data_IF_051659907498
#
_entry.id   IF_051659907498
#
_cell.length_a   1.000
_cell.length_b   1.000
_cell.length_c   1.000
_cell.angle_alpha   90.00
_cell.angle_beta   90.00
_cell.angle_gamma   90.00
#
_symmetry.space_group_name_H-M   'P 1'
#
loop_
_entity.id
_entity.type
_entity.pdbx_description
1 polymer ?
#
# COMPACT_ATOMS: atom_id res chain seq x y z
N UNK A 1 27.96 -40.19 4.59
CA UNK A 1 26.47 -40.29 3.47
C UNK A 1 25.84 -39.71 4.38
N UNK A 2 26.20 -38.32 4.85
CA UNK A 2 25.18 -37.10 4.83
C UNK A 2 25.53 -35.94 4.44
N UNK A 3 25.35 -35.53 3.28
CA UNK A 3 25.45 -34.35 2.41
C UNK A 3 24.05 -34.21 1.46
N UNK A 4 23.15 -34.93 1.42
CA UNK A 4 21.75 -34.51 0.59
C UNK A 4 20.93 -34.51 1.04
N UNK A 5 20.62 -33.80 2.41
CA UNK A 5 19.40 -33.14 2.96
C UNK A 5 19.09 -32.18 2.99
N UNK A 6 20.09 -31.16 2.54
CA UNK A 6 19.80 -29.48 3.23
C UNK A 6 19.17 -28.65 1.88
N UNK A 7 19.52 -28.94 0.86
CA UNK A 7 19.13 -28.26 -0.64
C UNK A 7 17.33 -28.23 -0.83
N UNK A 8 16.79 -29.25 -0.88
CA UNK A 8 15.71 -28.84 -0.88
C UNK A 8 13.85 -27.70 0.12
N UNK A 9 14.88 -27.89 1.08
CA UNK A 9 14.01 -26.88 2.44
C UNK A 9 14.41 -25.42 2.38
N UNK A 10 15.38 -24.89 1.85
CA UNK A 10 15.73 -23.19 1.76
C UNK A 10 15.01 -23.32 0.52
N UNK A 11 14.56 -23.80 -0.16
CA UNK A 11 13.89 -23.64 -1.95
C UNK A 11 12.28 -23.31 -1.12
N UNK A 12 11.92 -24.48 -0.74
CA UNK A 12 10.52 -24.56 -0.43
C UNK A 12 9.86 -23.31 0.79
N UNK A 13 11.05 -22.58 1.57
CA UNK A 13 10.60 -22.06 2.43
C UNK A 13 10.66 -20.03 1.66
N UNK A 14 10.95 -19.66 0.85
CA UNK A 14 11.50 -18.84 -0.16
C UNK A 14 10.11 -18.76 -1.02
N UNK A 15 9.32 -19.67 -1.60
CA UNK A 15 8.03 -20.06 -2.22
C UNK A 15 7.24 -19.67 -1.27
N UNK A 16 7.37 -19.83 0.10
CA UNK A 16 6.01 -19.69 1.09
C UNK A 16 6.10 -18.13 1.37
N UNK A 17 7.19 -17.74 1.44
CA UNK A 17 7.43 -16.28 1.62
C UNK A 17 5.94 -15.61 0.41
N UNK A 18 6.56 -16.02 -0.49
CA UNK A 18 6.13 -15.49 -1.65
C UNK A 18 4.33 -16.05 -1.83
N UNK A 19 3.64 -16.95 -1.73
CA UNK A 19 2.72 -17.44 -1.22
C UNK A 19 1.82 -16.48 -0.04
N UNK A 20 2.36 -16.31 0.86
CA UNK A 20 1.48 -15.45 2.52
C UNK A 20 1.91 -13.80 1.58
N UNK A 21 2.45 -13.42 0.64
CA UNK A 21 2.40 -11.89 0.14
C UNK A 21 1.17 -11.96 -1.02
N UNK A 22 0.37 -12.91 -1.27
CA UNK A 22 -0.44 -13.34 -2.43
C UNK A 22 -1.83 -13.55 -1.28
N UNK A 23 -1.66 -14.00 -0.22
CA UNK A 23 -2.93 -13.96 0.59
C UNK A 23 -3.17 -12.81 1.04
N UNK A 24 -2.42 -11.69 1.09
CA UNK A 24 -3.27 -10.23 1.31
C UNK A 24 -4.12 -9.76 0.63
N UNK A 25 -4.21 -10.31 -0.93
CA UNK A 25 -4.25 -9.88 -2.13
C UNK A 25 -5.60 -9.80 -2.27
N UNK A 26 -6.58 -11.11 -1.71
CA UNK A 26 -7.74 -11.53 -1.48
C UNK A 26 -8.43 -10.56 -0.01
N UNK A 27 -8.02 -10.13 0.74
CA UNK A 27 -8.82 -9.43 1.48
C UNK A 27 -9.22 -8.45 1.34
N UNK A 28 -9.81 -7.99 0.21
CA UNK A 28 -10.02 -6.49 -0.04
C UNK A 28 -11.83 -6.28 -0.62
N UNK A 29 -12.65 -7.18 -0.82
CA UNK A 29 -13.53 -7.17 -1.00
C UNK A 29 -15.00 -8.41 -0.44
N UNK A 30 -15.37 -8.07 0.77
CA UNK A 30 -16.18 -8.46 1.36
C UNK A 30 -17.05 -7.63 2.50
N UNK A 31 -18.60 -7.67 1.92
CA UNK A 31 -19.06 -7.01 2.83
C UNK A 31 -19.66 -7.43 4.45
N UNK A 32 -20.98 -6.69 4.80
CA UNK A 32 -20.85 -6.74 6.31
C UNK A 32 -21.31 -7.95 6.83
N UNK A 33 -20.14 -8.55 7.70
CA UNK A 33 -20.44 -9.80 8.76
C UNK A 33 -21.63 -10.13 8.61
N UNK A 34 -21.22 -11.72 7.98
CA UNK A 34 -21.63 -13.37 8.54
C UNK A 34 -20.88 -13.60 9.52
N UNK A 35 -21.80 -14.74 9.85
CA UNK A 35 -21.55 -15.65 11.34
C UNK A 35 -19.75 -15.36 11.17
N UNK A 36 -19.31 -15.06 12.43
CA UNK A 36 -17.44 -15.30 12.46
C UNK A 36 -17.42 -17.14 12.79
N UNK A 37 -17.09 -17.39 11.31
CA UNK A 37 -16.31 -18.79 11.14
C UNK A 37 -14.58 -18.95 11.59
N UNK A 38 -14.28 -20.28 11.89
CA UNK A 38 -13.62 -19.93 12.55
C UNK A 38 -12.52 -21.40 12.23
N UNK A 39 -13.50 -22.67 11.11
CA UNK A 39 -13.12 -23.39 10.62
C UNK A 39 -12.68 -23.32 9.30
N UNK A 40 -11.25 -23.86 9.11
CA UNK A 40 -10.24 -24.09 7.65
C UNK A 40 -11.13 -25.11 6.85
N UNK A 41 -10.91 -24.56 6.22
CA UNK A 41 -11.87 -25.50 4.37
C UNK A 41 -10.84 -26.83 4.52
N UNK A 42 -11.47 -27.94 3.92
CA UNK A 42 -11.06 -29.34 3.83
C UNK A 42 -11.11 -29.25 2.59
N UNK A 43 -9.79 -30.22 2.27
CA UNK A 43 -9.03 -30.57 0.70
C UNK A 43 -9.51 -31.76 1.03
N UNK A 44 -10.22 -32.40 -0.96
CA UNK A 44 -10.63 -33.57 -0.68
C UNK A 44 -9.95 -34.13 -1.99
N UNK A 45 -9.46 -33.42 -3.12
CA UNK A 45 -8.80 -33.80 -4.24
C UNK A 45 -8.19 -33.17 -4.98
N UNK A 46 -7.40 -33.24 -5.66
CA UNK A 46 -6.78 -32.55 -7.22
C UNK A 46 -7.24 -33.28 -8.58
N UNK A 47 -6.81 -32.51 -9.25
CA UNK A 47 -6.80 -33.35 -10.58
C UNK A 47 -6.63 -32.28 -11.59
N UNK A 48 -5.94 -33.02 -12.61
CA UNK A 48 -5.71 -31.84 -14.11
C UNK A 48 -5.93 -32.79 -15.37
N UNK A 49 -6.51 -31.92 -16.40
CA UNK A 49 -6.72 -32.32 -17.92
C UNK A 49 -6.30 -31.27 -18.98
N UNK A 50 -5.32 -31.88 -19.96
CA UNK A 50 -4.59 -33.17 -20.06
C UNK A 50 -3.72 -33.14 -18.96
N UNK A 51 -3.19 -34.37 -18.61
CA UNK A 51 -2.45 -35.15 -17.45
C UNK A 51 -0.69 -34.94 -18.32
N UNK A 52 -0.61 -34.35 -19.40
CA UNK A 52 0.48 -34.26 -20.40
C UNK A 52 0.65 -33.05 -21.19
N UNK A 53 1.25 -32.25 -21.89
CA UNK A 53 1.36 -31.46 -22.50
C UNK A 53 2.72 -31.01 -23.39
N UNK A 54 2.59 -30.20 -24.23
CA UNK A 54 3.92 -29.95 -24.87
C UNK A 54 3.55 -28.07 -24.93
N UNK A 55 4.40 -27.41 -25.45
CA UNK A 55 4.34 -26.16 -25.84
C UNK A 55 3.20 -25.76 -26.14
N UNK A 56 1.99 -24.98 -25.78
CA UNK A 56 1.06 -24.18 -26.21
C UNK A 56 -0.24 -25.14 -25.70
N UNK A 57 -0.09 -26.09 -24.91
CA UNK A 57 -1.06 -26.93 -25.07
C UNK A 57 -2.10 -25.87 -23.55
N UNK A 58 -2.98 -25.72 -23.01
CA UNK A 58 -3.70 -25.62 -22.05
C UNK A 58 -3.87 -26.54 -21.14
N UNK A 59 -3.36 -26.54 -19.54
CA UNK A 59 -3.51 -27.77 -18.42
C UNK A 59 -4.22 -27.04 -17.77
N UNK A 60 -6.05 -27.79 -18.00
CA UNK A 60 -6.88 -27.15 -16.31
C UNK A 60 -6.24 -28.18 -15.31
N UNK A 61 -6.88 -27.29 -14.01
CA UNK A 61 -6.08 -27.50 -12.66
C UNK A 61 -7.98 -27.61 -12.02
N UNK A 62 -8.05 -29.05 -11.73
CA UNK A 62 -9.20 -28.38 -10.51
C UNK A 62 -9.37 -29.14 -9.09
N UNK A 63 -9.62 -28.56 -8.21
CA UNK A 63 -9.37 -29.26 -6.52
C UNK A 63 -10.78 -29.51 -6.22
N UNK A 64 -11.03 -30.22 -5.55
CA UNK A 64 -12.12 -30.89 -4.51
C UNK A 64 -12.11 -30.13 -3.32
N UNK A 65 -12.75 -28.91 -2.46
CA UNK A 65 -12.93 -28.80 -1.39
C UNK A 65 -14.08 -28.31 -0.47
N UNK A 66 -14.27 -28.50 0.80
CA UNK A 66 -15.24 -28.39 1.36
C UNK A 66 -15.78 -27.61 2.52
N UNK A 67 -16.22 -26.62 3.00
CA UNK A 67 -16.32 -26.17 4.01
C UNK A 67 -17.85 -25.74 4.24
N UNK A 68 -18.03 -25.28 5.36
CA UNK A 68 -19.49 -24.89 6.40
C UNK A 68 -19.98 -23.58 5.92
N UNK A 69 -19.06 -22.63 5.35
CA UNK A 69 -19.68 -21.43 4.85
C UNK A 69 -19.35 -21.31 3.36
N UNK A 70 -18.21 -21.53 3.33
CA UNK A 70 -18.25 -22.23 1.26
C UNK A 70 -16.72 -21.77 1.08
N UNK A 71 -16.43 -22.04 -0.27
CA UNK A 71 -14.84 -21.99 -0.73
C UNK A 71 -15.16 -21.08 -1.28
N UNK A 72 -13.81 -20.13 -1.46
CA UNK A 72 -14.27 -18.23 -1.99
C UNK A 72 -12.66 -18.78 -3.25
N UNK A 73 -11.84 -19.59 -2.92
CA UNK A 73 -10.46 -19.74 -4.41
C UNK A 73 -9.42 -20.78 -3.57
N UNK A 74 -8.84 -20.69 -4.30
CA UNK A 74 -7.12 -21.11 -3.77
C UNK A 74 -6.10 -20.97 -4.91
N UNK A 75 -5.34 -21.76 -4.60
CA UNK A 75 -3.57 -22.08 -5.31
C UNK A 75 -2.63 -23.18 -4.87
N UNK A 76 -2.52 -23.78 -6.35
CA UNK A 76 -1.41 -24.84 -6.24
C UNK A 76 -0.42 -24.58 -6.92
N UNK A 77 0.99 -24.96 -6.59
CA UNK A 77 2.19 -24.54 -6.78
C UNK A 77 2.89 -25.88 -7.37
N UNK A 78 3.19 -25.81 -8.89
CA UNK A 78 3.65 -27.04 -9.50
C UNK A 78 5.14 -26.90 -9.38
N UNK A 79 6.26 -27.44 -8.65
CA UNK A 79 7.32 -27.70 -9.30
C UNK A 79 7.41 -28.46 -10.66
N UNK A 80 8.94 -27.22 -11.15
CA UNK A 80 9.66 -28.08 -12.15
C UNK A 80 10.72 -29.20 -11.80
N UNK A 81 10.50 -30.27 -12.32
CA UNK A 81 12.00 -31.00 -11.70
C UNK A 81 13.26 -30.94 -12.42
N UNK A 82 13.58 -30.27 -13.02
CA UNK A 82 14.95 -30.13 -13.30
C UNK A 82 15.60 -28.33 -12.63
N UNK A 83 14.44 -27.58 -12.32
CA UNK A 83 14.95 -26.60 -12.08
C UNK A 83 14.70 -26.03 -10.82
N UNK A 84 13.58 -26.68 -9.80
CA UNK A 84 13.08 -26.73 -8.24
C UNK A 84 11.93 -25.29 -8.80
N UNK A 85 11.57 -24.63 -9.58
CA UNK A 85 10.77 -23.44 -9.63
C UNK A 85 9.64 -24.05 -9.60
N UNK A 86 8.43 -23.32 -8.79
CA UNK A 86 7.69 -23.06 -8.59
C UNK A 86 6.57 -22.30 -9.48
N UNK A 87 5.51 -23.12 -9.98
CA UNK A 87 4.38 -22.45 -10.65
C UNK A 87 3.54 -22.35 -10.35
N UNK A 88 2.72 -20.99 -9.97
CA UNK A 88 1.51 -21.02 -9.08
C UNK A 88 0.17 -21.26 -10.06
N UNK A 89 -0.98 -21.60 -9.84
CA UNK A 89 -1.77 -21.51 -10.37
C UNK A 89 -3.41 -21.17 -9.45
N UNK A 90 -3.51 -20.29 -9.62
CA UNK A 90 -4.64 -19.76 -9.08
C UNK A 90 -6.24 -20.35 -9.40
N UNK A 91 -7.30 -20.42 -8.55
CA UNK A 91 -8.24 -20.95 -8.61
C UNK A 91 -9.02 -20.73 -8.25
N UNK A 92 -10.31 -20.56 -8.79
CA UNK A 92 -11.49 -19.74 -8.82
C UNK A 92 -12.65 -20.79 -8.69
N UNK A 93 -13.47 -19.77 -7.68
CA UNK A 93 -14.71 -21.04 -7.16
C UNK A 93 -15.21 -21.53 -8.92
N UNK A 94 -15.84 -22.45 -9.33
CA UNK A 94 -16.57 -23.13 -10.26
C UNK A 94 -17.82 -24.23 -9.79
N UNK A 95 -18.04 -23.55 -8.95
CA UNK A 95 -19.40 -23.80 -8.29
C UNK A 95 -18.90 -25.40 -7.43
N UNK A 96 -19.06 -26.36 -8.08
CA UNK A 96 -18.46 -27.69 -7.33
C UNK A 96 -17.04 -28.09 -7.24
N UNK A 97 -16.18 -27.02 -7.57
CA UNK A 97 -14.36 -27.14 -7.56
C UNK A 97 -14.08 -25.34 -7.62
N UNK A 98 -13.08 -25.90 -7.11
CA UNK A 98 -12.50 -24.64 -7.23
C UNK A 98 -10.87 -25.43 -8.73
N UNK A 99 -11.40 -24.43 -9.92
CA UNK A 99 -10.73 -24.66 -11.09
C UNK A 99 -9.70 -23.49 -11.68
N UNK A 100 -8.42 -23.93 -12.32
CA UNK A 100 -8.08 -23.01 -12.80
C UNK A 100 -6.94 -23.19 -13.97
N UNK A 101 -5.98 -22.42 -14.57
CA UNK A 101 -5.69 -23.40 -16.14
C UNK A 101 -4.54 -22.72 -16.30
N UNK A 102 -2.99 -23.10 -16.82
CA UNK A 102 -1.85 -22.45 -17.42
C UNK A 102 -1.57 -22.87 -18.63
N UNK A 103 -0.89 -22.16 -19.75
CA UNK A 103 -0.49 -22.50 -20.67
C UNK A 103 1.09 -23.33 -20.40
N UNK A 104 1.15 -24.32 -21.06
CA UNK A 104 2.71 -24.60 -21.24
C UNK A 104 3.19 -23.77 -21.99
N UNK A 105 4.28 -22.92 -21.05
CA UNK A 105 5.09 -22.36 -22.39
C UNK A 105 6.27 -22.45 -23.29
N UNK A 106 6.24 -21.84 -24.00
CA UNK A 106 7.82 -22.83 -25.09
C UNK A 106 9.14 -23.17 -24.59
N UNK A 107 9.24 -22.47 -23.52
CA UNK A 107 10.25 -22.76 -22.49
C UNK A 107 10.08 -23.59 -21.56
N UNK A 108 8.67 -24.07 -21.07
CA UNK A 108 8.90 -25.01 -19.82
C UNK A 108 9.53 -26.28 -20.03
N UNK A 109 10.75 -26.53 -18.71
CA UNK A 109 11.40 -27.55 -18.71
C UNK A 109 10.91 -28.92 -18.83
N UNK A 110 10.98 -30.53 -19.50
CA UNK A 110 10.89 -31.18 -19.79
C UNK A 110 10.75 -32.18 -18.67
N UNK A 111 9.66 -33.00 -18.29
CA UNK A 111 9.16 -33.84 -16.98
C UNK A 111 8.08 -34.15 -16.14
N UNK A 112 8.19 -34.63 -15.41
CA UNK A 112 6.97 -34.38 -14.32
C UNK A 112 6.91 -33.19 -13.71
N UNK A 113 6.37 -32.75 -13.77
CA UNK A 113 6.14 -31.32 -13.19
C UNK A 113 5.08 -32.05 -11.52
N UNK A 114 5.05 -31.72 -10.43
CA UNK A 114 4.86 -31.77 -9.29
C UNK A 114 4.30 -31.07 -8.42
N UNK A 115 2.66 -30.97 -8.19
CA UNK A 115 2.02 -30.09 -7.13
C UNK A 115 2.82 -30.26 -5.61
N UNK A 116 3.66 -29.15 -5.38
CA UNK A 116 4.23 -29.12 -3.99
C UNK A 116 3.68 -28.66 -2.82
N UNK A 117 2.54 -27.58 -3.13
CA UNK A 117 2.01 -26.90 -2.43
C UNK A 117 0.37 -26.73 -2.82
N UNK A 118 -0.68 -26.34 -1.60
CA UNK A 118 -2.13 -26.23 -2.07
C UNK A 118 -2.29 -25.23 -0.73
N UNK A 119 -3.13 -24.12 -1.03
CA UNK A 119 -3.92 -23.05 -0.52
C UNK A 119 -5.23 -23.70 -0.80
N UNK A 120 -6.02 -23.05 0.42
CA UNK A 120 -7.57 -22.78 -0.05
C UNK A 120 -8.10 -21.78 0.75
N UNK A 121 -8.87 -21.27 0.75
CA UNK A 121 -9.55 -19.75 1.02
C UNK A 121 -10.79 -19.73 1.19
N UNK A 122 -11.65 -20.32 2.38
CA UNK A 122 -12.96 -20.01 2.50
C UNK A 122 -13.74 -18.75 2.39
N UNK A 123 -15.18 -18.28 2.20
CA UNK A 123 -15.69 -17.13 2.06
C UNK A 123 -15.43 -16.00 3.15
N UNK A 124 -14.84 -16.33 4.37
CA UNK A 124 -14.52 -16.01 5.59
C UNK A 124 -13.44 -15.73 5.94
N UNK A 125 -12.53 -15.83 4.98
CA UNK A 125 -10.87 -15.55 4.87
C UNK A 125 -10.13 -16.79 5.95
N UNK A 126 -10.63 -17.94 6.29
CA UNK A 126 -9.80 -19.16 6.62
C UNK A 126 -9.07 -20.06 5.69
N UNK A 127 -8.24 -20.08 6.11
CA UNK A 127 -6.73 -20.69 5.13
C UNK A 127 -7.07 -22.39 5.57
N UNK A 128 -6.63 -23.62 4.78
CA UNK A 128 -5.86 -24.42 4.32
C UNK A 128 -4.61 -24.55 4.05
N UNK A 129 -3.36 -24.62 4.10
CA UNK A 129 -2.61 -25.23 3.61
C UNK A 129 -1.75 -26.15 3.74
N UNK A 130 -0.95 -27.00 3.21
CA UNK A 130 -0.62 -28.09 2.91
C UNK A 130 0.37 -28.36 1.58
N UNK A 131 1.34 -28.99 2.43
CA UNK A 131 2.35 -29.22 0.98
C UNK A 131 2.13 -30.83 0.54
N UNK A 132 2.69 -31.41 -0.56
CA UNK A 132 2.76 -32.43 -1.14
C UNK A 132 3.28 -33.57 -0.20
N UNK A 133 4.27 -33.65 1.11
CA UNK A 133 4.38 -34.46 1.87
C UNK A 133 3.48 -34.53 2.89
N UNK A 134 2.49 -33.66 3.23
CA UNK A 134 1.43 -33.75 4.10
C UNK A 134 -0.03 -34.27 3.54
N UNK A 135 -0.39 -34.26 2.16
CA UNK A 135 -1.48 -34.66 1.45
C UNK A 135 -1.30 -35.16 0.36
N UNK A 136 -1.80 -36.02 -0.28
CA UNK A 136 -1.61 -36.71 -1.26
C UNK A 136 -2.01 -35.86 -2.69
N UNK A 137 -0.94 -35.26 -3.75
CA UNK A 137 -1.51 -34.40 -4.69
C UNK A 137 -0.98 -34.84 -5.85
N UNK A 138 -0.60 -36.13 -5.37
CA UNK A 138 0.11 -37.43 -7.06
C UNK A 138 -0.80 -37.04 -8.18
N UNK A 139 -2.39 -37.07 -7.90
CA UNK A 139 -3.50 -37.15 -9.00
C UNK A 139 -3.44 -35.25 -10.25
N UNK A 140 -2.32 -34.49 -9.25
CA UNK A 140 -2.26 -33.48 -10.36
C UNK A 140 -0.72 -33.42 -10.67
N UNK A 141 -0.24 -34.50 -10.52
CA UNK A 141 0.99 -35.01 -11.91
C UNK A 141 0.96 -34.09 -13.18
N UNK A 142 1.62 -33.75 -13.86
CA UNK A 142 1.86 -33.18 -15.15
C UNK A 142 3.13 -33.87 -15.97
N UNK A 143 3.11 -34.14 -17.32
CA UNK A 143 3.85 -34.68 -17.75
C UNK A 143 4.16 -33.84 -19.30
N UNK A 144 5.42 -32.78 -19.37
CA UNK A 144 5.59 -31.84 -20.16
C UNK A 144 6.65 -32.43 -20.84
N UNK A 145 6.55 -31.95 -22.36
CA UNK A 145 7.29 -32.96 -23.52
C UNK A 145 7.40 -31.14 -24.03
N UNK A 146 9.22 -31.14 -23.97
CA UNK A 146 9.63 -29.59 -24.61
C UNK A 146 10.98 -30.25 -25.46
N UNK A 147 11.30 -30.04 -26.48
CA UNK A 147 12.70 -30.31 -27.05
C UNK A 147 13.49 -28.79 -26.65
N UNK A 148 13.08 -27.91 -26.58
CA UNK A 148 13.84 -26.84 -25.86
C UNK A 148 13.11 -25.93 -25.30
N UNK A 149 13.97 -26.44 -23.86
CA UNK A 149 13.53 -25.67 -22.63
C UNK A 149 14.59 -24.91 -22.09
N UNK A 150 14.27 -23.51 -21.56
CA UNK A 150 15.29 -22.73 -20.54
C UNK A 150 15.52 -23.04 -19.40
N UNK A 151 16.52 -23.05 -19.13
CA UNK A 151 17.03 -23.47 -18.04
C UNK A 151 18.05 -23.01 -17.63
N UNK A 152 18.75 -21.74 -18.31
CA UNK A 152 20.02 -21.01 -18.26
C UNK A 152 19.74 -19.76 -17.81
N UNK A 153 20.14 -19.39 -16.35
CA UNK A 153 20.26 -18.37 -15.92
C UNK A 153 20.34 -16.94 -16.53
N UNK A 154 20.05 -16.12 -16.71
CA UNK A 154 20.39 -14.75 -16.88
C UNK A 154 22.04 -14.35 -16.84
N UNK A 155 22.85 -13.39 -17.00
CA UNK A 155 24.08 -13.28 -16.94
C UNK A 155 23.89 -11.56 -16.65
N UNK A 156 23.93 -11.54 -15.36
CA UNK A 156 24.16 -9.91 -14.85
C UNK A 156 25.57 -9.37 -15.72
N UNK A 157 25.16 -8.26 -15.92
CA UNK A 157 26.43 -7.15 -16.27
C UNK A 157 26.31 -6.17 -15.57
N UNK A 158 25.51 -5.05 -15.17
CA UNK A 158 25.84 -4.04 -14.44
C UNK A 158 24.86 -3.66 -13.82
N UNK A 159 24.89 -2.80 -12.49
CA UNK A 159 24.09 -2.09 -11.49
C UNK A 159 24.35 -0.84 -11.54
N UNK A 160 23.24 0.07 -11.84
CA UNK A 160 23.98 1.39 -12.28
C UNK A 160 22.54 2.40 -11.13
N UNK A 161 23.14 2.79 -10.66
CA UNK A 161 22.95 4.02 -9.30
C UNK A 161 23.44 5.37 -9.33
N UNK A 162 22.80 6.32 -10.68
CA UNK A 162 23.03 7.58 -10.82
C UNK A 162 23.52 8.43 -9.15
N UNK A 163 22.51 7.93 -7.97
CA UNK A 163 22.93 8.64 -6.86
C UNK A 163 22.86 7.94 -5.91
N UNK A 164 23.69 7.74 -4.85
CA UNK A 164 23.76 6.94 -3.97
C UNK A 164 23.55 7.51 -2.84
N UNK A 165 23.38 9.20 -2.34
CA UNK A 165 22.72 9.87 -1.50
C UNK A 165 21.16 10.02 -1.20
N UNK A 166 20.85 9.90 -0.38
CA UNK A 166 19.24 10.16 -0.26
C UNK A 166 19.37 10.49 1.55
N UNK A 167 18.03 10.98 1.47
CA UNK A 167 17.20 10.68 2.85
C UNK A 167 16.19 9.78 2.98
N UNK A 168 15.60 9.13 4.12
CA UNK A 168 14.51 9.33 4.76
C UNK A 168 13.81 9.91 4.14
N UNK A 169 12.50 9.32 3.22
CA UNK A 169 11.33 10.15 2.94
C UNK A 169 11.58 10.79 0.99
N UNK A 170 13.32 10.04 0.55
CA UNK A 170 13.85 10.48 -0.58
C UNK A 170 13.28 9.26 -1.57
N UNK A 171 13.72 9.52 -2.97
CA UNK A 171 14.11 8.32 -3.55
C UNK A 171 15.32 7.92 -3.88
N UNK A 172 15.68 6.28 -4.85
CA UNK A 172 16.65 6.44 -5.59
C UNK A 172 16.63 5.90 -6.66
N UNK A 173 16.82 6.60 -7.60
CA UNK A 173 16.30 5.63 -9.07
C UNK A 173 17.52 4.94 -9.70
N UNK A 174 17.52 3.32 -10.05
CA UNK A 174 18.46 2.67 -10.79
C UNK A 174 18.12 1.65 -11.28
N UNK A 175 18.75 1.43 -11.96
CA UNK A 175 18.80 0.18 -13.16
C UNK A 175 19.71 -1.17 -13.24
N UNK A 176 19.66 -2.10 -14.02
CA UNK A 176 20.83 -3.36 -13.96
C UNK A 176 20.57 -3.44 -15.41
N UNK A 177 21.60 -4.00 -15.66
CA UNK A 177 21.99 -4.33 -17.32
C UNK A 177 22.25 -5.61 -16.94
N UNK A 178 21.88 -6.73 -18.03
CA UNK A 178 21.32 -7.83 -18.06
C UNK A 178 21.54 -8.68 -19.11
N UNK A 179 21.74 -9.72 -19.37
CA UNK A 179 21.05 -10.50 -20.61
C UNK A 179 20.48 -11.73 -20.88
N UNK A 180 19.14 -12.25 -21.17
CA UNK A 180 19.28 -13.71 -21.06
C UNK A 180 19.27 -13.95 -22.74
N UNK A 181 19.42 -15.42 -23.10
CA UNK A 181 19.89 -15.74 -24.50
C UNK A 181 18.26 -16.24 -25.11
N UNK A 182 17.37 -16.73 -24.70
CA UNK A 182 16.23 -17.75 -24.17
C UNK A 182 14.60 -17.03 -24.33
N UNK A 183 14.94 -16.87 -22.90
CA UNK A 183 13.52 -16.74 -22.56
C UNK A 183 13.35 -15.31 -22.49
N UNK A 184 14.25 -14.39 -22.16
CA UNK A 184 14.57 -12.79 -21.89
C UNK A 184 14.11 -12.72 -20.45
N UNK A 185 14.69 -11.06 -20.15
CA UNK A 185 14.80 -10.62 -18.65
C UNK A 185 13.18 -10.71 -17.72
N UNK A 186 12.18 -10.62 -17.30
CA UNK A 186 11.00 -10.82 -16.14
C UNK A 186 11.89 -9.58 -15.37
N UNK A 187 12.71 -9.78 -14.19
CA UNK A 187 12.61 -9.28 -13.11
C UNK A 187 14.13 -8.82 -12.30
N UNK A 188 14.43 -7.94 -11.52
CA UNK A 188 14.94 -8.29 -10.89
C UNK A 188 14.90 -7.77 -9.01
N UNK A 189 15.78 -7.89 -8.51
CA UNK A 189 15.72 -7.61 -6.50
C UNK A 189 16.90 -6.95 -6.61
N UNK A 190 17.25 -6.18 -5.59
CA UNK A 190 18.33 -5.70 -4.79
C UNK A 190 18.36 -5.41 -3.63
N UNK A 191 19.24 -5.88 -2.86
CA UNK A 191 18.93 -5.59 -1.21
C UNK A 191 20.31 -5.28 -0.98
N UNK A 192 20.12 -3.82 0.27
CA UNK A 192 20.82 -3.26 0.99
C UNK A 192 20.49 -3.39 2.47
N UNK A 193 21.52 -3.74 3.36
CA UNK A 193 21.33 -3.94 4.77
C UNK A 193 22.41 -3.61 5.82
N UNK A 194 21.84 -3.51 6.61
CA UNK A 194 22.75 -2.50 7.79
C UNK A 194 22.26 -3.73 8.96
N UNK A 195 23.18 -3.23 10.29
CA UNK A 195 23.06 -4.40 11.24
C UNK A 195 21.48 -4.66 11.79
N UNK A 196 20.21 -3.86 11.16
CA UNK A 196 19.26 -3.77 12.04
C UNK A 196 18.03 -3.82 10.95
N UNK A 197 18.37 -3.54 9.97
CA UNK A 197 17.62 -3.05 8.72
C UNK A 197 17.90 -3.22 7.35
N UNK A 198 16.99 -3.65 6.36
CA UNK A 198 16.93 -3.84 4.89
C UNK A 198 16.15 -2.40 4.25
N UNK A 199 16.59 -2.20 3.18
CA UNK A 199 15.81 -1.92 1.97
C UNK A 199 15.90 -2.55 0.66
N UNK A 200 14.78 -2.97 0.08
CA UNK A 200 14.84 -3.77 -0.82
C UNK A 200 14.46 -2.89 -2.12
N UNK A 201 14.63 -2.91 -3.61
CA UNK A 201 13.95 -2.87 -4.68
C UNK A 201 13.29 -3.61 -4.89
N UNK A 202 12.44 -3.68 -6.09
CA UNK A 202 12.23 -4.58 -6.93
C UNK A 202 11.95 -3.65 -8.59
N UNK A 203 13.07 -4.24 -9.23
CA UNK A 203 13.20 -3.85 -10.86
C UNK A 203 12.48 -4.45 -12.07
N UNK A 204 11.62 -3.93 -12.90
CA UNK A 204 10.95 -4.16 -14.00
C UNK A 204 11.60 -4.44 -14.79
N UNK A 205 11.64 -4.93 -15.94
CA UNK A 205 12.07 -4.90 -17.27
C UNK A 205 11.54 -4.09 -18.28
N UNK A 206 12.28 -3.06 -18.88
CA UNK A 206 11.95 -1.89 -19.45
C UNK A 206 12.40 -1.78 -21.18
N UNK A 207 11.48 -2.84 -22.15
CA UNK A 207 11.82 -3.22 -23.06
C UNK A 207 12.65 -1.82 -24.11
N UNK A 208 12.16 -0.49 -23.57
CA UNK A 208 12.54 0.76 -24.60
C UNK A 208 14.13 0.81 -24.25
N UNK A 209 14.61 0.54 -22.83
CA UNK A 209 16.09 1.09 -22.51
C UNK A 209 16.38 -0.39 -22.31
N UNK A 210 15.69 -1.29 -22.61
CA UNK A 210 16.65 -2.60 -22.56
C UNK A 210 17.25 -2.88 -21.46
N UNK A 211 16.83 -2.70 -20.11
CA UNK A 211 17.32 -2.35 -18.48
C UNK A 211 16.19 -2.86 -17.60
N UNK A 212 16.49 -3.57 -16.73
CA UNK A 212 15.48 -3.33 -15.50
C UNK A 212 15.46 -2.15 -14.91
N UNK A 213 14.64 -1.79 -14.15
CA UNK A 213 14.45 -0.02 -13.99
C UNK A 213 13.76 -0.47 -12.69
N UNK A 214 14.10 0.67 -11.39
CA UNK A 214 13.42 0.82 -10.50
C UNK A 214 13.21 2.58 -9.95
N UNK A 215 12.57 2.76 -9.32
CA UNK A 215 12.84 3.88 -8.33
C UNK A 215 12.38 3.20 -6.55
N UNK A 216 13.43 3.00 -5.85
CA UNK A 216 13.07 2.87 -5.04
C UNK A 216 13.05 4.27 -3.57
N UNK A 217 11.96 4.05 -2.82
CA UNK A 217 11.44 4.72 -2.32
C UNK A 217 11.79 4.74 -0.77
N UNK A 218 12.46 5.60 -0.10
CA UNK A 218 12.87 5.44 1.34
C UNK A 218 11.78 5.54 2.71
N UNK A 219 11.10 4.84 3.39
CA UNK A 219 10.31 5.07 4.14
C UNK A 219 10.86 6.28 5.20
N UNK A 220 9.86 6.91 5.37
CA UNK A 220 9.83 8.28 6.24
C UNK A 220 10.83 8.20 8.03
N UNK A 221 10.26 6.96 8.39
CA UNK A 221 11.10 6.31 9.61
C UNK A 221 12.11 5.38 9.45
N UNK A 222 13.28 5.03 8.26
CA UNK A 222 13.84 4.37 7.95
C UNK A 222 15.14 5.00 8.79
N UNK A 223 15.92 4.25 9.29
CA UNK A 223 16.73 4.57 10.00
C UNK A 223 18.31 5.34 9.12
N UNK A 224 18.51 6.12 9.65
CA UNK A 224 20.30 6.96 8.73
C UNK A 224 20.97 6.12 9.38
N UNK A 225 22.13 6.36 8.21
CA UNK A 225 23.33 5.97 7.88
C UNK A 225 23.83 5.04 6.99
N UNK A 226 24.78 4.58 6.95
CA UNK A 226 25.38 3.82 5.50
C UNK A 226 24.19 2.11 5.68
N UNK A 227 24.32 2.35 4.10
CA UNK A 227 23.32 0.69 4.28
C UNK A 227 23.79 0.05 2.54
N UNK A 228 24.60 -1.43 3.22
CA UNK A 228 25.60 -2.19 2.16
C UNK A 228 24.79 -2.89 1.67
N UNK A 229 25.10 -2.97 0.31
CA UNK A 229 24.66 -3.84 -0.91
C UNK A 229 24.80 -5.26 0.00
N UNK A 230 24.05 -5.77 0.01
CA UNK A 230 23.74 -7.26 0.17
C UNK A 230 23.58 -8.15 -1.04
N UNK A 231 22.66 -7.94 -1.59
CA UNK A 231 22.51 -9.02 -2.87
C UNK A 231 21.89 -8.16 -4.19
N UNK A 232 22.07 -9.08 -5.51
CA UNK A 232 21.39 -8.86 -6.66
C UNK A 232 20.69 -10.31 -6.96
N UNK A 233 19.67 -10.39 -7.16
CA UNK A 233 18.88 -11.26 -7.89
C UNK A 233 18.48 -10.97 -9.44
N UNK A 234 18.38 -11.57 -10.47
CA UNK A 234 17.81 -11.22 -11.41
C UNK A 234 17.11 -12.26 -12.14
N UNK A 235 15.92 -12.37 -12.84
CA UNK A 235 15.13 -13.58 -12.75
C UNK A 235 14.79 -13.35 -14.60
N UNK A 236 14.91 -14.49 -15.51
CA UNK A 236 14.14 -14.61 -16.43
C UNK A 236 12.97 -15.02 -16.56
N UNK A 237 11.83 -14.72 -17.74
CA UNK A 237 10.60 -15.37 -17.35
C UNK A 237 10.44 -16.74 -17.43
N UNK A 238 11.51 -17.94 -16.93
CA UNK A 238 11.15 -19.02 -16.94
C UNK A 238 11.63 -19.27 -15.38
N UNK A 239 11.78 -18.02 -14.74
CA UNK A 239 12.48 -17.86 -13.13
C UNK A 239 13.49 -18.39 -13.15
N UNK A 240 14.69 -18.79 -13.88
CA UNK A 240 15.65 -19.45 -13.73
C UNK A 240 16.95 -17.37 -13.22
N UNK A 241 17.56 -17.84 -12.21
CA UNK A 241 18.08 -16.53 -11.36
C UNK A 241 19.45 -16.66 -11.35
N UNK A 242 19.97 -15.43 -12.14
CA UNK A 242 21.30 -15.31 -11.15
C UNK A 242 21.24 -14.35 -10.34
N UNK A 243 21.84 -15.61 -9.12
CA UNK A 243 21.95 -14.49 -7.74
C UNK A 243 23.83 -14.10 -7.28
N UNK A 244 23.58 -13.09 -6.65
CA UNK A 244 24.85 -12.48 -6.32
C UNK A 244 24.36 -12.04 -4.80
N UNK A 245 25.43 -12.84 -4.16
CA UNK A 245 25.09 -12.47 -2.64
C UNK A 245 26.75 -12.03 -1.75
N UNK A 246 26.71 -10.67 -1.60
CA UNK A 246 27.29 -10.03 -1.35
C UNK A 246 27.94 -9.77 0.33
N UNK A 247 28.49 -10.68 0.53
CA UNK A 247 29.29 -11.00 1.85
C UNK A 247 30.79 -10.42 2.32
N UNK A 248 31.17 -9.89 3.21
CA UNK A 248 32.30 -9.21 3.97
C UNK A 248 33.37 -9.65 3.36
N UNK A 249 33.82 -11.42 3.06
CA UNK A 249 34.74 -12.16 2.39
C UNK A 249 34.28 -12.40 0.36
N UNK A 250 33.00 -11.62 0.07
CA UNK A 250 32.59 -12.08 -1.04
C UNK A 250 33.15 -10.45 -2.08
N UNK A 251 32.97 -10.57 -3.16
CA UNK A 251 32.65 -9.91 -4.05
C UNK A 251 32.39 -8.41 -3.77
N UNK A 252 33.02 -7.56 -3.52
CA UNK A 252 32.29 -5.85 -3.47
C UNK A 252 32.09 -5.10 -4.69
N UNK A 253 31.05 -4.63 -4.36
CA UNK A 253 30.76 -3.70 -5.62
C UNK A 253 30.83 -1.82 -5.22
N UNK A 254 32.65 -1.09 -5.30
CA UNK A 254 32.60 0.37 -5.30
C UNK A 254 31.56 0.72 -5.19
N UNK A 255 30.70 1.74 -4.58
CA UNK A 255 30.40 2.60 -4.94
C UNK A 255 28.68 2.15 -5.38
N UNK A 256 28.26 1.22 -4.63
CA UNK A 256 26.92 0.95 -4.64
C UNK A 256 26.18 0.97 -3.65
N UNK A 257 26.82 0.96 -2.17
CA UNK A 257 26.44 1.30 -1.04
C UNK A 257 25.57 2.33 -0.75
N UNK A 258 24.39 2.84 -0.32
CA UNK A 258 23.66 3.66 0.22
C UNK A 258 23.82 4.62 1.05
N UNK A 259 24.13 5.83 1.04
CA UNK A 259 24.05 6.51 2.32
C UNK A 259 22.56 7.21 2.80
N UNK A 260 21.91 7.08 3.69
CA UNK A 260 20.99 7.83 4.42
C UNK A 260 21.22 9.22 5.08
N UNK A 261 21.24 10.06 4.48
CA UNK A 261 21.19 11.68 5.51
C UNK A 261 20.53 11.74 6.57
N UNK A 262 20.55 13.10 7.68
CA UNK A 262 19.51 13.16 8.85
C UNK A 262 18.33 13.11 8.01
N UNK A 263 17.54 12.24 8.43
CA UNK A 263 16.08 12.10 8.39
C UNK A 263 15.06 13.82 8.77
N UNK A 264 15.64 14.23 9.47
CA UNK A 264 15.08 15.41 10.21
C UNK A 264 15.33 16.83 9.22
N UNK A 265 16.35 16.59 7.89
CA UNK A 265 16.45 17.56 6.92
C UNK A 265 15.70 17.53 5.80
N UNK A 266 15.16 16.11 5.54
CA UNK A 266 14.39 16.00 4.16
C UNK A 266 13.35 17.00 3.70
N UNK A 267 12.62 17.42 3.05
CA UNK A 267 11.67 17.69 2.92
C UNK A 267 10.75 16.90 2.73
N UNK A 268 10.13 16.92 3.41
CA UNK A 268 8.49 16.27 3.46
C UNK A 268 7.51 16.54 2.15
N UNK A 269 6.82 15.93 1.46
CA UNK A 269 6.13 16.16 0.56
C UNK A 269 6.44 16.86 -0.52
N UNK A 270 7.53 17.07 -0.85
CA UNK A 270 8.35 18.05 -1.87
C UNK A 270 8.15 19.65 -1.17
N UNK A 271 8.09 19.83 0.33
CA UNK A 271 7.88 21.26 0.78
C UNK A 271 9.53 21.63 1.45
N UNK A 272 9.53 22.40 1.39
CA UNK A 272 11.09 22.84 1.84
C UNK A 272 11.22 22.78 3.43
N UNK A 273 10.13 23.47 3.74
CA UNK A 273 9.53 24.15 5.09
C UNK A 273 9.22 22.95 6.28
N UNK A 274 9.21 21.79 5.86
CA UNK A 274 8.15 20.47 6.04
C UNK A 274 9.39 19.27 6.33
N UNK A 275 9.43 18.66 7.30
CA UNK A 275 10.80 17.79 7.91
C UNK A 275 9.93 16.53 8.66
N UNK A 276 10.11 15.30 8.19
CA UNK A 276 10.06 14.63 9.65
C UNK A 276 10.07 14.50 11.01
N UNK A 277 10.81 15.07 10.99
CA UNK A 277 10.54 15.30 12.85
C UNK A 277 9.40 16.43 13.38
N UNK A 278 8.80 17.37 12.08
CA UNK A 278 7.85 17.94 12.35
C UNK A 278 6.73 16.98 12.62
N UNK A 279 5.65 17.49 13.83
CA UNK A 279 4.66 16.44 14.69
C UNK A 279 3.54 16.67 13.71
N UNK A 280 3.50 17.18 12.38
CA UNK A 280 1.91 16.70 11.28
C UNK A 280 2.70 16.63 10.02
N UNK A 281 4.01 16.19 10.31
CA UNK A 281 4.54 15.38 9.02
C UNK A 281 3.98 14.25 8.47
N UNK A 282 3.34 13.29 8.87
CA UNK A 282 3.04 11.78 8.36
C UNK A 282 1.42 12.19 7.96
N UNK A 283 1.03 13.38 9.11
CA UNK A 283 -0.35 13.29 8.57
C UNK A 283 -0.89 13.91 6.95
N UNK A 284 0.61 15.38 7.29
CA UNK A 284 0.53 16.35 6.16
C UNK A 284 0.19 15.47 4.60
N UNK A 285 1.44 14.11 4.94
CA UNK A 285 2.57 13.08 3.16
C UNK A 285 1.04 12.88 3.25
N UNK A 286 -0.18 11.83 4.02
CA UNK A 286 -1.17 11.80 3.59
C UNK A 286 -2.43 12.24 2.73
N UNK A 287 -2.38 14.06 3.77
CA UNK A 287 -3.24 14.61 3.17
C UNK A 287 -3.00 14.98 1.57
N UNK A 288 -1.89 15.15 1.39
CA UNK A 288 -1.47 15.48 -0.21
C UNK A 288 -1.02 14.81 -0.86
N UNK A 289 -1.32 13.42 -0.67
CA UNK A 289 -1.25 11.67 -1.31
C UNK A 289 -3.06 12.04 -1.63
N UNK A 290 -3.65 12.48 -1.06
CA UNK A 290 -5.09 11.98 -1.26
C UNK A 290 -5.69 13.68 -1.64
N UNK A 291 -5.05 14.45 -2.18
CA UNK A 291 -5.35 15.80 -2.89
C UNK A 291 -5.92 16.48 -1.90
N UNK A 292 -6.28 16.49 -0.88
CA UNK A 292 -7.08 17.08 0.31
C UNK A 292 -6.63 18.44 0.68
N UNK A 293 -5.10 18.36 0.51
CA UNK A 293 -4.51 19.88 0.65
C UNK A 293 -3.40 20.07 0.11
N UNK A 294 -2.47 20.86 -0.75
CA UNK A 294 -1.55 21.40 -0.95
C UNK A 294 -0.49 22.55 -0.63
N UNK A 295 0.80 22.84 -0.46
CA UNK A 295 1.31 24.06 -0.64
C UNK A 295 1.04 25.13 -1.44
N UNK A 296 2.04 26.34 -1.27
CA UNK A 296 2.44 26.89 -2.14
C UNK A 296 3.26 27.25 -3.54
N UNK A 297 3.28 27.80 -4.58
CA UNK A 297 4.11 27.78 -5.85
C UNK A 297 4.95 27.60 -5.70
N UNK A 298 5.96 28.35 -4.29
CA UNK A 298 7.58 28.41 -3.81
C UNK A 298 8.08 26.97 -3.32
N UNK A 299 6.86 25.64 -3.61
CA UNK A 299 7.36 24.66 -2.84
C UNK A 299 7.13 24.85 -1.19
N UNK A 300 6.31 25.36 -0.73
CA UNK A 300 6.04 25.54 1.03
C UNK A 300 4.79 25.28 1.17
N UNK A 301 4.57 24.60 2.58
CA UNK A 301 3.79 24.47 3.21
C UNK A 301 3.14 25.92 4.00
N UNK A 302 3.99 26.03 4.76
CA UNK A 302 3.85 27.63 5.32
C UNK A 302 3.07 26.30 7.06
N UNK A 303 3.89 25.83 7.64
CA UNK A 303 2.78 25.28 8.75
C UNK A 303 2.30 25.92 9.70
N UNK A 304 3.19 27.30 10.05
CA UNK A 304 2.58 28.22 11.00
C UNK A 304 2.11 29.64 10.64
N UNK A 305 1.64 29.95 9.15
CA UNK A 305 0.37 30.28 8.77
C UNK A 305 -1.17 29.92 9.36
N UNK A 306 -2.02 30.72 10.02
CA UNK A 306 -3.19 30.83 10.08
C UNK A 306 -4.23 30.01 8.82
N UNK A 307 -5.25 29.30 9.09
CA UNK A 307 -5.67 28.92 7.83
C UNK A 307 -7.20 29.86 7.83
N UNK A 308 -7.58 30.80 6.30
CA UNK A 308 -8.93 31.26 6.17
C UNK A 308 -10.04 30.21 6.35
N UNK A 309 -10.92 31.01 6.33
CA UNK A 309 -12.40 30.11 6.38
C UNK A 309 -12.88 29.24 5.03
N UNK A 310 -12.21 29.77 3.98
CA UNK A 310 -12.29 29.87 2.70
C UNK A 310 -11.46 28.89 2.21
N UNK A 311 -10.29 28.28 2.89
CA UNK A 311 -9.27 27.42 2.41
C UNK A 311 -9.84 26.70 3.28
N UNK A 312 -10.40 26.42 4.75
CA UNK A 312 -10.72 24.98 5.22
C UNK A 312 -11.96 24.64 4.95
N UNK A 313 -12.77 25.14 4.56
CA UNK A 313 -13.97 25.12 3.74
C UNK A 313 -13.34 24.15 2.29
N UNK A 314 -12.37 24.60 1.73
CA UNK A 314 -11.46 23.67 0.33
C UNK A 314 -11.62 22.51 1.07
N UNK A 315 -10.92 22.81 1.99
CA UNK A 315 -9.77 20.68 3.09
C UNK A 315 -11.31 19.87 3.14
N UNK A 316 -11.91 20.67 3.79
CA UNK A 316 -12.86 19.91 3.83
C UNK A 316 -13.84 19.45 3.03
N UNK A 317 -14.13 20.27 1.97
CA UNK A 317 -14.80 19.44 0.69
C UNK A 317 -14.11 18.47 0.19
N UNK A 318 -12.85 18.39 -0.29
CA UNK A 318 -11.80 17.51 -0.46
C UNK A 318 -11.11 16.56 0.52
N UNK A 319 -11.76 16.61 1.60
CA UNK A 319 -11.35 15.84 2.49
C UNK A 319 -13.00 14.33 2.40
N UNK A 320 -14.29 15.51 2.43
CA UNK A 320 -14.89 14.54 1.66
C UNK A 320 -15.10 13.78 0.84
N UNK A 321 -14.17 14.30 -0.31
CA UNK A 321 -15.28 13.89 -1.51
C UNK A 321 -16.33 14.36 -2.36
N UNK A 322 -16.78 15.33 -1.84
CA UNK A 322 -17.83 16.06 -2.14
C UNK A 322 -17.87 16.46 -3.94
N UNK A 323 -18.60 16.22 -4.53
CA UNK A 323 -19.18 17.06 -5.90
C UNK A 323 -19.40 18.26 -5.74
N UNK A 324 -18.72 19.32 -6.26
CA UNK A 324 -18.72 20.72 -5.94
C UNK A 324 -19.95 21.28 -6.53
N UNK A 325 -20.87 22.27 -6.03
CA UNK A 325 -21.62 23.01 -6.66
C UNK A 325 -21.69 24.60 -6.71
N UNK A 326 -22.06 24.47 -8.00
CA UNK A 326 -22.04 26.67 -8.35
C UNK A 326 -23.08 26.66 -8.48
N UNK A 327 -23.92 27.34 -7.55
CA UNK A 327 -25.00 28.04 -7.75
C UNK A 327 -25.93 28.91 -8.76
N UNK A 328 -26.53 29.36 -9.28
CA UNK A 328 -26.18 30.78 -9.83
C UNK A 328 -26.14 32.02 -9.27
N UNK A 329 -26.63 31.92 -7.83
CA UNK A 329 -27.07 32.66 -6.92
C UNK A 329 -26.49 32.26 -5.68
N UNK A 330 -25.28 32.94 -5.08
CA UNK A 330 -24.46 32.69 -3.74
C UNK A 330 -25.57 32.62 -2.89
N UNK A 331 -24.94 31.52 -1.81
CA UNK A 331 -25.51 31.67 -0.33
C UNK A 331 -25.01 33.24 0.57
N UNK A 332 -23.95 33.97 0.03
CA UNK A 332 -23.39 34.66 0.83
C UNK A 332 -23.28 36.03 0.27
N UNK A 333 -23.09 36.86 0.71
CA UNK A 333 -22.97 38.73 0.62
C UNK A 333 -21.84 38.34 -0.02
N UNK A 334 -20.94 38.55 0.46
CA UNK A 334 -19.31 38.85 0.98
C UNK A 334 -18.85 37.46 -0.32
N UNK A 335 -19.26 36.75 -0.73
CA UNK A 335 -18.36 35.88 -1.61
C UNK A 335 -18.90 35.92 -3.20
N UNK A 336 -18.18 36.43 -4.22
CA UNK A 336 -18.75 36.22 -5.55
C UNK A 336 -18.31 35.19 -6.32
N UNK A 337 -19.57 35.21 -7.20
CA UNK A 337 -19.54 33.36 -8.11
C UNK A 337 -17.71 33.42 -8.78
N UNK A 338 -17.30 34.41 -8.80
CA UNK A 338 -15.58 34.34 -9.39
C UNK A 338 -14.84 34.22 -8.05
N UNK A 339 -14.88 34.07 -7.17
CA UNK A 339 -13.80 33.98 -5.81
C UNK A 339 -13.49 32.26 -6.39
N UNK A 340 -12.01 32.28 -5.97
CA UNK A 340 -11.68 30.32 -6.03
C UNK A 340 -12.00 29.75 -5.00
N UNK A 341 -12.55 30.39 -4.02
CA UNK A 341 -12.91 29.46 -2.90
C UNK A 341 -14.89 29.09 -3.47
N UNK A 342 -15.46 29.73 -3.61
CA UNK A 342 -17.11 29.90 -4.47
C UNK A 342 -17.74 28.42 -4.16
N UNK A 343 -16.95 27.85 -5.32
CA UNK A 343 -18.18 26.20 -5.15
C UNK A 343 -17.57 25.46 -3.88
N UNK A 344 -16.72 25.86 -3.14
CA UNK A 344 -16.17 24.78 -1.61
C UNK A 344 -16.96 25.69 -0.53
N UNK A 345 -17.29 26.80 -0.74
CA UNK A 345 -18.53 27.15 0.61
C UNK A 345 -19.32 26.93 -0.15
N UNK A 346 -20.03 27.22 -1.31
CA UNK A 346 -21.40 26.93 -1.18
C UNK A 346 -21.79 25.04 -1.41
N UNK A 347 -20.93 24.57 -1.83
CA UNK A 347 -20.98 23.19 -1.17
C UNK A 347 -20.92 22.56 -0.04
N UNK A 348 -20.06 23.17 0.77
CA UNK A 348 -19.71 23.39 2.29
C UNK A 348 -21.34 24.01 2.74
N UNK A 349 -21.80 24.68 2.66
CA UNK A 349 -23.24 25.38 3.02
C UNK A 349 -24.30 24.48 2.35
N UNK A 350 -24.27 23.75 1.81
CA UNK A 350 -25.34 22.66 1.02
C UNK A 350 -25.21 21.17 1.98
N UNK A 351 -24.08 21.05 2.28
CA UNK A 351 -23.99 20.20 3.50
C UNK A 351 -23.85 20.80 4.99
N UNK A 352 -24.53 21.68 5.25
CA UNK A 352 -24.98 22.02 6.74
C UNK A 352 -23.83 22.29 7.17
N UNK A 353 -22.70 21.91 6.72
CA UNK A 353 -21.26 22.86 7.40
C UNK A 353 -20.84 23.54 7.61
N UNK A 354 -21.56 24.68 6.76
CA UNK A 354 -21.42 26.02 7.17
C UNK A 354 -22.80 26.86 7.52
N UNK A 355 -22.89 27.78 8.18
CA UNK A 355 -23.90 28.56 8.61
C UNK A 355 -23.93 30.23 8.06
N UNK A 356 -22.83 30.69 7.97
CA UNK A 356 -22.61 31.99 7.95
C UNK A 356 -22.75 33.09 9.08
N UNK A 357 -22.39 33.91 8.88
CA UNK A 357 -23.11 35.10 10.03
C UNK A 357 -23.61 35.71 9.70
N UNK A 358 -24.44 36.97 11.23
CA UNK A 358 -25.71 37.11 10.45
C UNK A 358 -25.77 38.21 10.08
N UNK A 359 -26.05 38.93 8.79
CA UNK A 359 -26.56 39.15 7.73
C UNK A 359 -26.19 38.88 6.66
N UNK A 360 -26.04 37.29 6.74
CA UNK A 360 -25.88 36.40 4.75
C UNK A 360 -24.27 37.08 4.87
N UNK A 361 -23.54 37.02 5.60
CA UNK A 361 -22.14 37.12 5.08
C UNK A 361 -20.90 35.19 5.50
N UNK A 362 -20.03 35.12 4.94
CA UNK A 362 -19.17 34.28 5.49
C UNK A 362 -18.13 34.62 5.69
N UNK A 363 -17.44 35.63 5.27
CA UNK A 363 -15.91 36.10 5.87
C UNK A 363 -14.70 35.35 5.14
N UNK A 364 -15.05 35.11 3.77
CA UNK A 364 -13.81 34.15 3.05
C UNK A 364 -12.08 34.31 3.65
N UNK A 365 -12.24 35.66 4.05
CA UNK A 365 -10.31 36.03 3.84
C UNK A 365 -9.95 35.94 5.61
N UNK A 366 -10.96 35.84 6.07
CA UNK A 366 -11.16 35.69 7.71
C UNK A 366 -10.76 34.34 8.25
N UNK A 367 -9.29 34.60 9.28
CA UNK A 367 -8.92 33.15 10.01
C UNK A 367 -9.64 32.44 10.89
N UNK A 368 -9.61 31.00 10.31
CA UNK A 368 -10.55 30.50 11.07
C UNK A 368 -10.08 29.96 12.59
N UNK A 369 -10.88 30.12 13.35
CA UNK A 369 -10.87 29.87 15.09
C UNK A 369 -10.81 28.13 15.03
N UNK A 370 -10.41 27.58 16.26
CA UNK A 370 -10.15 26.04 16.63
C UNK A 370 -11.55 25.41 16.88
N UNK A 371 -12.82 26.35 17.51
CA UNK A 371 -14.25 25.94 17.72
C UNK A 371 -14.61 25.88 16.60
N UNK A 372 -14.64 26.86 15.31
CA UNK A 372 -15.11 26.58 14.17
C UNK A 372 -14.70 25.50 12.92
N UNK A 373 -13.39 24.59 13.36
CA UNK A 373 -13.09 23.81 12.88
C UNK A 373 -13.59 22.53 13.37
N UNK A 374 -13.61 22.53 14.63
CA UNK A 374 -14.80 21.06 15.34
C UNK A 374 -16.31 21.50 14.83
N UNK A 375 -16.66 22.17 14.72
CA UNK A 375 -17.67 22.54 14.26
C UNK A 375 -18.20 21.97 12.59
N UNK A 376 -17.42 22.35 12.02
CA UNK A 376 -17.22 22.12 10.39
C UNK A 376 -16.70 20.34 10.05
N UNK A 377 -16.13 19.58 11.20
CA UNK A 377 -15.62 18.38 10.94
C UNK A 377 -16.61 17.39 11.63
N UNK A 378 -17.47 17.92 12.67
CA UNK A 378 -18.39 17.00 13.39
C UNK A 378 -19.64 16.78 12.50
N UNK A 379 -20.01 18.03 11.78
CA UNK A 379 -21.61 18.30 10.70
C UNK A 379 -20.84 17.47 9.73
N UNK A 380 -19.58 17.71 9.21
CA UNK A 380 -19.08 17.11 7.79
C UNK A 380 -19.28 15.46 7.92
N UNK A 381 -18.83 14.77 8.64
CA UNK A 381 -19.15 13.94 9.48
C UNK A 381 -20.62 13.00 9.37
N UNK A 382 -21.35 13.79 9.30
CA UNK A 382 -22.35 13.43 9.64
C UNK A 382 -22.47 12.93 12.07
N UNK A 383 -21.55 13.62 12.48
CA UNK A 383 -21.79 12.35 13.74
C UNK A 383 -23.04 13.58 14.85
N UNK A 384 -23.26 12.61 15.58
CA UNK A 384 -24.65 12.87 16.31
C UNK A 384 -24.06 14.10 17.55
N UNK A 385 -24.33 14.78 17.89
CA UNK A 385 -23.43 15.73 18.71
C UNK A 385 -23.86 14.78 20.39
N UNK A 386 -22.58 15.10 20.51
CA UNK A 386 -22.89 14.58 22.64
C UNK A 386 -21.98 15.49 23.47
N UNK A 387 -22.58 15.82 24.44
CA UNK A 387 -21.93 16.82 25.50
C UNK A 387 -21.55 15.75 26.30
N UNK A 388 -21.49 15.06 26.81
CA UNK A 388 -20.92 14.16 27.72
C UNK A 388 -19.89 14.28 27.90
N UNK A 389 -19.34 13.76 28.97
CA UNK A 389 -17.73 13.65 29.44
C UNK A 389 -16.91 14.67 29.68
N UNK A 390 -16.06 14.54 29.74
CA UNK A 390 -14.82 15.51 30.46
C UNK A 390 -14.72 16.68 29.96
N UNK A 391 -14.39 17.70 29.82
CA UNK A 391 -14.71 19.22 29.21
C UNK A 391 -13.02 19.49 29.33
N UNK A 392 -12.90 20.52 28.46
CA UNK A 392 -11.79 21.30 28.74
C UNK A 392 -11.94 22.08 29.70
N UNK A 393 -10.56 22.71 30.43
CA UNK A 393 -11.32 23.45 31.52
C UNK A 393 -11.34 24.88 30.95
N UNK A 394 -11.26 24.94 29.88
CA UNK A 394 -11.50 26.29 29.24
C UNK A 394 -12.34 26.43 28.09
N UNK A 395 -13.09 25.49 27.90
CA UNK A 395 -14.47 25.58 27.27
C UNK A 395 -15.83 25.36 28.22
N UNK A 396 -16.45 26.59 28.19
CA UNK A 396 -17.84 26.79 28.99
C UNK A 396 -18.53 25.94 28.66
N UNK A 397 -19.53 25.43 29.55
CA UNK A 397 -20.99 24.56 29.15
C UNK A 397 -21.95 25.48 28.05
N UNK A 398 -21.79 26.83 28.18
CA UNK A 398 -22.66 28.10 27.03
C UNK A 398 -22.18 28.28 26.20
N UNK A 399 -20.97 27.70 25.75
CA UNK A 399 -20.19 28.03 24.89
C UNK A 399 -20.93 27.40 23.53
N UNK A 400 -21.34 28.27 22.47
CA UNK A 400 -21.64 27.48 21.35
C UNK A 400 -21.36 26.56 20.78
N UNK A 401 -20.03 26.71 20.81
CA UNK A 401 -18.94 25.34 19.95
C UNK A 401 -19.25 24.24 21.24
N UNK A 402 -19.50 24.34 22.37
CA UNK A 402 -19.53 23.04 23.50
C UNK A 402 -19.65 21.64 22.87
N UNK A 403 -20.53 21.53 22.59
CA UNK A 403 -21.06 20.26 21.87
C UNK A 403 -20.31 19.83 20.74
N UNK A 404 -20.13 20.20 19.43
CA UNK A 404 -19.34 19.97 18.87
C UNK A 404 -17.34 19.94 19.23
N UNK A 405 -17.33 20.52 20.33
CA UNK A 405 -15.35 20.73 20.79
C UNK A 405 -15.45 18.94 21.48
N UNK A 406 -16.87 19.08 22.45
CA UNK A 406 -16.60 17.98 22.97
C UNK A 406 -17.19 16.45 21.87
N UNK A 407 -18.03 16.80 21.33
CA UNK A 407 -17.58 15.72 20.09
C UNK A 407 -16.68 14.74 19.35
N UNK A 408 -16.08 16.09 19.21
CA UNK A 408 -15.01 16.02 18.15
C UNK A 408 -13.66 16.03 19.41
N UNK A 409 -13.97 15.95 20.43
CA UNK A 409 -12.79 15.46 21.62
C UNK A 409 -12.58 13.67 21.64
N UNK A 410 -14.26 13.47 21.44
CA UNK A 410 -14.57 12.27 21.85
C UNK A 410 -14.12 11.17 20.97
N UNK A 411 -14.18 11.78 19.48
CA UNK A 411 -13.70 10.84 18.19
C UNK A 411 -12.30 11.30 17.88
N UNK A 412 -11.24 11.57 18.53
CA UNK A 412 -10.08 12.00 18.61
C UNK A 412 -9.66 12.57 17.76
N UNK A 413 -10.47 13.85 17.03
CA UNK A 413 -10.44 14.97 16.09
C UNK A 413 -9.33 15.73 16.74
N UNK A 414 -9.80 15.93 18.23
CA UNK A 414 -8.80 16.98 18.47
C UNK A 414 -8.02 16.62 20.40
N UNK A 415 -7.29 16.72 20.55
CA UNK A 415 -7.01 16.29 22.06
C UNK A 415 -6.50 17.42 23.10
N UNK A 416 -6.44 18.83 22.24
CA UNK A 416 -6.16 19.81 23.22
C UNK A 416 -4.54 19.87 23.28
N UNK A 417 -4.52 21.12 24.01
CA UNK A 417 -3.18 21.53 24.91
C UNK A 417 -3.02 20.79 26.17
N UNK A 418 -1.77 20.92 26.62
CA UNK A 418 -0.98 20.62 28.11
C UNK A 418 -2.30 21.43 29.01
N UNK A 419 -2.13 20.75 30.10
CA UNK A 419 -3.45 21.33 31.21
C UNK A 419 -4.49 21.54 30.79
N UNK A 420 -4.71 20.41 29.96
CA UNK A 420 -6.16 20.71 29.22
C UNK A 420 -7.38 21.42 28.59
N UNK A 421 -6.13 22.46 28.02
CA UNK A 421 -6.94 23.35 27.52
C UNK A 421 -7.12 22.94 26.18
N UNK A 422 -8.40 23.73 25.04
CA UNK A 422 -8.89 23.83 24.16
C UNK A 422 -8.19 25.06 23.41
N UNK A 423 -8.66 26.39 23.70
CA UNK A 423 -8.30 27.92 23.27
C UNK A 423 -9.44 27.54 21.97
N UNK A 424 -10.78 27.77 22.68
CA UNK A 424 -11.81 27.62 21.29
C UNK A 424 -11.80 28.86 20.51
N UNK A 425 -11.47 29.78 21.13
CA UNK A 425 -11.25 31.25 20.33
C UNK A 425 -10.11 31.49 19.29
N UNK A 426 -8.85 30.33 19.33
CA UNK A 426 -7.90 31.03 18.55
C UNK A 426 -7.83 30.41 17.48
N UNK A 427 -6.99 30.91 16.78
CA UNK A 427 -6.86 30.77 15.58
C UNK A 427 -5.61 29.55 15.15
N UNK A 428 -6.42 28.35 13.95
CA UNK A 428 -5.67 27.21 14.00
C UNK A 428 -4.81 27.88 12.64
N UNK A 429 -2.83 27.36 12.97
CA UNK A 429 -2.74 27.17 11.65
C UNK A 429 -2.80 25.99 11.01
N UNK A 430 -1.80 26.29 9.83
CA UNK A 430 -2.11 25.39 8.69
C UNK A 430 -1.49 23.49 9.24
N UNK A 431 -0.45 23.38 9.95
CA UNK A 431 -0.13 22.25 10.85
C UNK A 431 -1.55 21.80 11.16
N UNK A 432 -2.09 22.66 12.35
CA UNK A 432 -3.10 22.14 13.30
C UNK A 432 -4.67 21.75 12.74
N UNK A 433 -4.53 22.60 11.86
CA UNK A 433 -5.89 22.80 10.77
C UNK A 433 -5.59 20.93 10.13
N UNK A 434 -4.19 21.06 9.01
CA UNK A 434 -4.62 19.54 8.52
C UNK A 434 -4.15 18.40 9.30
N UNK A 435 -3.84 18.64 10.82
CA UNK A 435 -3.71 17.20 11.16
C UNK A 435 -5.24 17.11 12.05
N UNK A 436 -6.14 17.97 12.33
CA UNK A 436 -7.09 17.69 12.70
C UNK A 436 -8.26 17.46 11.50
N UNK A 437 -8.46 17.88 10.44
CA UNK A 437 -8.71 17.09 9.02
C UNK A 437 -7.97 15.54 9.12
N UNK A 438 -7.14 15.16 8.88
CA UNK A 438 -6.45 13.77 9.29
C UNK A 438 -6.90 12.83 10.43
N UNK A 439 -7.18 13.53 11.44
CA UNK A 439 -7.64 12.62 12.77
C UNK A 439 -9.20 12.67 12.04
N UNK A 440 -9.90 13.18 11.14
CA UNK A 440 -11.17 13.13 10.86
C UNK A 440 -11.49 12.39 9.63
N UNK A 441 -10.44 12.50 9.28
CA UNK A 441 -10.34 11.93 7.65
C UNK A 441 -11.20 10.57 7.35
N UNK A 442 -11.13 9.21 8.17
CA UNK A 442 -12.37 8.39 7.77
C UNK A 442 -14.09 8.32 8.46
N UNK A 443 -14.11 9.69 8.80
CA UNK A 443 -15.41 9.97 9.33
C UNK A 443 -15.63 10.85 7.86
N UNK A 444 -15.08 11.58 7.04
CA UNK A 444 -15.74 12.59 6.11
C UNK A 444 -15.75 11.73 4.76
N UNK A 445 -15.21 10.74 4.45
CA UNK A 445 -15.80 10.31 3.24
C UNK A 445 -17.01 9.08 2.83
N UNK A 446 -17.70 8.68 4.31
CA UNK A 446 -18.52 7.88 4.55
C UNK A 446 -19.87 8.08 4.10
N UNK A 447 -19.89 9.12 3.62
CA UNK A 447 -21.68 9.62 3.40
C UNK A 447 -21.86 9.50 1.56
#
# INVERSE_FOLDING_TARGET
>A
MRAHCTKSRTAVRSGIIFALAISLLFMVLLGPAAAIDLQDPKFQAISVSPSAGSPGSAISVSVTASDDVGIGGGVVGFESPSTGIVRYVFLDYAGANLAGSFVVDRYDTPGVWKPVYIEIVDTSSNIFAATGDEVDLSAGNITISNPSPDSAAPTFTSLDIPNTQTNPGGKVSLSIKAADSESGLASAQVLWSNAWNSLQAFLLYNPKTGRLEADLYIPIDQSTGNYTLSMISVLDQQGNEYLLRITDSGPKMPGKDLVLGDSSKAPVAGFKDVYPGDWFALELLFLVEYEVLGGYSDRTFKPKNNVTRAEFAKMVCQASGWTLTQPATGSFTDVDTGHWAYDYIETAKAHGVIGGYPGGIFKPGANITRAEICKMLVVAGGISLDSAGASFVDVDTGHWAHAYIMTARKYDFVRGYPGNLFMPGSLANRAEAAKMIYNSYEYLGTQ
#
